data_IF_612791530566
#
_entry.id   IF_612791530566
#
_cell.length_a   1.000
_cell.length_b   1.000
_cell.length_c   1.000
_cell.angle_alpha   90.00
_cell.angle_beta   90.00
_cell.angle_gamma   90.00
#
_symmetry.space_group_name_H-M   'P 1'
#
loop_
_entity.id
_entity.type
_entity.pdbx_description
1 polymer ?
#
# COMPACT_ATOMS: atom_id res chain seq x y z
N UNK A 1 -13.73 -6.34 11.16
CA UNK A 1 -13.74 -6.73 9.77
C UNK A 1 -12.33 -6.45 9.26
N UNK A 2 -11.28 -6.80 8.89
CA UNK A 2 -9.87 -6.22 7.77
C UNK A 2 -10.23 -5.35 6.65
N UNK A 3 -10.09 -4.36 6.13
CA UNK A 3 -10.84 -3.64 5.00
C UNK A 3 -9.68 -3.92 4.16
N UNK A 4 -9.88 -4.90 3.44
CA UNK A 4 -8.33 -5.07 2.14
C UNK A 4 -8.06 -3.25 1.27
N UNK A 5 -7.66 -3.03 1.56
CA UNK A 5 -6.81 -1.55 1.09
C UNK A 5 -6.14 -1.70 -0.51
N UNK A 6 -6.47 -1.48 -1.84
CA UNK A 6 -5.59 -1.93 -2.79
C UNK A 6 -5.21 -0.45 -3.70
N UNK A 7 -4.48 -0.71 -4.16
CA UNK A 7 -3.92 0.40 -5.03
C UNK A 7 -4.95 0.69 -5.74
N UNK A 8 -5.32 2.19 -6.53
CA UNK A 8 -6.35 2.50 -7.33
C UNK A 8 -6.24 1.83 -8.72
N UNK A 9 -4.96 1.98 -8.67
CA UNK A 9 -4.07 2.30 -10.53
C UNK A 9 -3.68 0.28 -10.92
N UNK A 10 -3.10 -0.44 -9.62
CA UNK A 10 -2.89 -1.61 -10.14
C UNK A 10 -3.66 -2.61 -9.53
N UNK A 11 -4.29 -2.20 -8.27
CA UNK A 11 -4.74 -3.35 -7.86
C UNK A 11 -4.35 -4.14 -7.02
N UNK A 12 -2.97 -3.70 -7.05
CA UNK A 12 -2.10 -4.43 -5.34
C UNK A 12 -2.27 -3.99 -4.04
N UNK A 13 -1.58 -4.65 -2.92
CA UNK A 13 -1.82 -4.62 -1.72
C UNK A 13 -1.68 -3.05 -1.22
N UNK A 14 -2.00 -2.67 -0.34
CA UNK A 14 -1.35 -1.10 -0.06
C UNK A 14 -0.28 -1.04 1.29
N UNK A 15 -0.30 -2.35 2.00
CA UNK A 15 0.86 -2.99 2.95
C UNK A 15 1.44 -3.62 2.58
N UNK A 16 2.70 -3.59 3.41
CA UNK A 16 4.37 -4.38 2.75
C UNK A 16 3.95 -5.75 3.06
N UNK A 17 4.27 -6.42 1.60
CA UNK A 17 4.06 -7.55 1.37
C UNK A 17 4.81 -8.31 2.49
N UNK A 18 5.01 -9.27 3.05
CA UNK A 18 5.71 -10.23 4.07
C UNK A 18 6.54 -11.52 2.94
N UNK A 19 7.66 -11.22 3.81
CA UNK A 19 8.71 -12.07 2.93
C UNK A 19 9.03 -13.67 4.07
N UNK A 20 8.57 -15.28 3.96
CA UNK A 20 8.97 -15.79 5.16
C UNK A 20 10.32 -16.12 5.21
N UNK A 21 10.78 -16.09 6.50
CA UNK A 21 12.32 -16.56 6.61
C UNK A 21 12.81 -17.56 6.10
N UNK A 22 11.74 -18.44 5.95
CA UNK A 22 12.38 -20.22 5.19
C UNK A 22 11.63 -20.54 4.06
N UNK A 23 12.40 -20.74 2.75
CA UNK A 23 11.31 -21.50 1.72
C UNK A 23 10.52 -22.39 1.85
N UNK A 24 9.50 -22.63 1.87
CA UNK A 24 8.33 -23.91 1.80
C UNK A 24 8.53 -25.12 1.31
N UNK A 25 9.68 -24.86 0.42
CA UNK A 25 10.42 -26.03 -0.36
C UNK A 25 11.16 -26.46 0.72
N UNK A 26 11.62 -26.12 1.21
CA UNK A 26 12.58 -26.82 2.29
C UNK A 26 11.71 -27.33 3.75
N UNK A 27 10.20 -27.01 4.02
CA UNK A 27 9.74 -27.94 4.52
C UNK A 27 9.32 -29.60 4.52
N UNK A 28 10.31 -30.27 4.75
CA UNK A 28 10.44 -31.68 5.05
C UNK A 28 9.13 -32.05 5.36
N UNK A 29 7.86 -33.06 4.70
CA UNK A 29 6.89 -33.44 5.20
C UNK A 29 7.57 -34.19 6.63
N UNK A 30 6.87 -33.48 7.53
CA UNK A 30 6.89 -34.47 9.32
C UNK A 30 6.25 -35.43 8.78
N UNK A 31 7.02 -36.71 8.51
CA UNK A 31 6.44 -38.10 8.24
C UNK A 31 6.06 -38.17 9.51
N UNK A 32 4.47 -38.26 9.56
CA UNK A 32 3.64 -39.16 10.76
C UNK A 32 3.86 -40.51 10.63
N UNK A 33 4.75 -40.95 11.15
CA UNK A 33 5.06 -42.42 11.65
C UNK A 33 6.04 -43.20 12.23
N UNK A 34 5.60 -42.84 13.97
CA UNK A 34 5.63 -44.06 14.72
C UNK A 34 6.75 -44.18 15.37
N UNK A 35 6.44 -44.63 16.88
CA UNK A 35 7.23 -44.98 17.77
C UNK A 35 8.39 -44.53 18.68
N UNK A 36 7.24 -44.56 20.20
CA UNK A 36 8.01 -44.46 21.67
C UNK A 36 9.94 -44.52 21.91
N UNK A 37 10.66 -43.67 22.90
CA UNK A 37 11.30 -43.36 22.74
C UNK A 37 11.77 -42.42 23.85
N UNK A 38 12.00 -42.53 24.76
CA UNK A 38 12.11 -41.31 25.72
C UNK A 38 13.88 -41.14 25.88
N UNK A 39 14.47 -39.97 25.86
CA UNK A 39 15.74 -39.50 26.78
C UNK A 39 15.68 -38.52 26.23
N UNK A 40 16.12 -37.98 27.69
CA UNK A 40 15.86 -36.04 28.24
C UNK A 40 17.22 -35.75 27.90
N UNK A 41 17.22 -34.19 27.63
CA UNK A 41 18.33 -33.54 26.92
C UNK A 41 18.35 -32.63 25.37
N UNK A 42 17.78 -32.63 25.31
CA UNK A 42 18.19 -31.10 24.84
C UNK A 42 17.53 -29.85 24.65
N UNK A 43 18.62 -28.56 24.69
CA UNK A 43 17.58 -27.17 25.34
C UNK A 43 16.91 -26.42 24.12
N UNK A 44 15.84 -25.70 24.47
CA UNK A 44 15.51 -24.99 23.66
C UNK A 44 14.29 -25.39 22.82
N UNK A 45 13.22 -25.66 23.38
CA UNK A 45 11.94 -25.82 23.09
C UNK A 45 11.42 -23.74 23.04
N UNK A 46 11.99 -22.70 22.47
CA UNK A 46 11.31 -21.93 22.26
C UNK A 46 10.32 -21.97 20.96
N UNK A 47 8.64 -22.59 21.14
CA UNK A 47 7.65 -22.28 20.30
C UNK A 47 8.40 -21.08 19.16
N UNK A 48 8.96 -21.44 18.24
CA UNK A 48 9.14 -20.53 17.25
C UNK A 48 7.68 -20.18 16.94
N UNK A 49 7.71 -18.62 17.14
CA UNK A 49 6.37 -17.96 16.98
C UNK A 49 6.14 -18.21 15.07
N UNK A 50 4.31 -18.80 14.94
CA UNK A 50 4.00 -19.68 14.24
C UNK A 50 4.02 -18.30 13.35
N UNK A 51 3.94 -17.23 13.63
CA UNK A 51 4.32 -15.82 12.82
C UNK A 51 5.59 -15.65 11.80
N UNK A 52 6.74 -16.45 12.14
CA UNK A 52 7.49 -16.25 11.74
C UNK A 52 7.44 -17.46 10.22
N UNK A 53 6.50 -17.92 9.51
CA UNK A 53 6.22 -18.99 8.99
C UNK A 53 4.90 -18.34 7.53
N UNK A 54 4.50 -17.26 7.56
CA UNK A 54 3.42 -16.97 7.03
C UNK A 54 4.23 -15.50 5.75
N UNK A 55 4.36 -15.71 4.29
CA UNK A 55 4.85 -15.10 3.48
C UNK A 55 4.91 -15.36 2.53
N UNK A 56 5.79 -14.47 1.71
CA UNK A 56 6.00 -15.41 -0.01
C UNK A 56 7.30 -15.84 0.36
N UNK A 57 7.30 -17.34 -1.03
CA UNK A 57 8.93 -17.56 -0.78
C UNK A 57 10.04 -16.66 -0.91
N UNK A 58 11.27 -16.85 0.16
CA UNK A 58 12.45 -15.83 0.04
C UNK A 58 13.30 -16.02 -1.03
N UNK A 59 12.82 -17.09 -2.06
CA UNK A 59 13.74 -17.79 -3.73
C UNK A 59 13.22 -16.81 -4.44
N UNK A 60 11.77 -16.55 -4.45
CA UNK A 60 11.40 -16.11 -5.51
C UNK A 60 11.12 -14.24 -5.67
N UNK A 61 11.05 -13.97 -4.11
CA UNK A 61 10.84 -12.52 -4.29
C UNK A 61 11.70 -12.23 -2.51
N UNK A 62 12.27 -11.25 -2.92
CA UNK A 62 12.77 -10.69 -1.58
C UNK A 62 12.13 -9.42 -1.06
N UNK A 63 12.84 -8.79 0.13
CA UNK A 63 12.23 -7.62 0.83
C UNK A 63 12.55 -6.16 0.61
N UNK A 64 13.13 -6.23 -0.85
CA UNK A 64 14.19 -4.72 -1.18
C UNK A 64 12.41 -5.07 -2.80
N UNK A 65 12.27 -6.20 -3.13
CA UNK A 65 11.35 -5.93 -3.99
C UNK A 65 9.92 -6.11 -3.89
N UNK A 66 9.62 -6.12 -2.78
CA UNK A 66 8.26 -5.63 -2.18
C UNK A 66 8.15 -4.78 -1.15
N UNK A 67 9.39 -3.88 -1.02
CA UNK A 67 9.12 -2.65 0.29
C UNK A 67 8.41 -1.51 -0.11
N UNK A 68 8.58 -1.14 -1.62
CA UNK A 68 7.14 -0.35 -2.43
C UNK A 68 5.86 -0.42 -2.02
N UNK A 69 5.34 -1.94 -1.73
CA UNK A 69 4.06 -1.91 -1.45
C UNK A 69 3.71 -1.44 -0.35
N UNK A 70 4.66 -1.37 1.16
CA UNK A 70 3.76 -0.85 2.16
C UNK A 70 4.16 0.74 2.33
N UNK A 71 3.90 1.37 0.56
CA UNK A 71 4.27 2.90 0.96
C UNK A 71 3.38 3.30 -0.62
N UNK A 72 2.21 4.31 -0.18
CA UNK A 72 1.35 4.87 -1.09
C UNK A 72 1.68 6.46 -0.99
N UNK A 73 1.25 6.92 -1.75
CA UNK A 73 0.57 8.29 -2.11
C UNK A 73 -1.02 8.07 -1.88
N UNK A 74 -1.75 9.27 -1.09
CA UNK A 74 -3.16 9.23 -1.18
C UNK A 74 -3.69 10.57 -2.24
N UNK A 75 -4.16 9.77 -3.37
CA UNK A 75 -5.73 10.87 -3.83
C UNK A 75 -6.93 11.04 -2.77
N UNK A 76 -6.81 12.44 -2.37
CA UNK A 76 -8.24 13.06 -1.27
C UNK A 76 -8.86 13.48 -2.27
N UNK A 77 -9.67 14.55 -2.06
CA UNK A 77 -10.74 15.84 -2.35
C UNK A 77 -11.05 15.94 -1.09
N UNK A 78 -10.08 17.23 -1.09
CA UNK A 78 -10.82 18.95 -0.16
C UNK A 78 -11.75 19.45 -0.06
N UNK A 79 -12.80 19.11 0.83
CA UNK A 79 -14.30 19.52 0.60
C UNK A 79 -13.60 21.35 0.70
N UNK A 80 -12.99 21.28 1.60
CA UNK A 80 -13.31 23.04 2.16
C UNK A 80 -12.54 23.76 1.34
N UNK A 81 -11.56 23.45 -0.31
CA UNK A 81 -10.79 24.42 -0.88
C UNK A 81 -12.14 24.97 -1.18
N UNK A 82 -11.80 26.45 -1.80
CA UNK A 82 -12.51 27.75 -2.40
C UNK A 82 -11.88 27.47 -3.68
N UNK A 83 -11.02 26.41 -4.17
CA UNK A 83 -10.28 26.46 -5.36
C UNK A 83 -11.15 25.53 -5.78
N UNK A 84 -11.17 26.10 -7.41
CA UNK A 84 -11.70 25.32 -8.53
C UNK A 84 -11.42 23.67 -8.48
N UNK A 85 -10.44 23.44 -8.48
CA UNK A 85 -9.07 22.11 -8.18
C UNK A 85 -9.28 21.75 -6.56
N UNK A 86 -9.91 21.02 -6.34
CA UNK A 86 -9.88 20.30 -4.88
C UNK A 86 -9.03 19.16 -4.86
N UNK A 87 -8.57 18.41 -5.61
CA UNK A 87 -7.90 17.38 -5.21
C UNK A 87 -6.75 17.23 -4.42
N UNK A 88 -6.15 16.85 -3.90
CA UNK A 88 -4.80 16.65 -3.20
C UNK A 88 -4.04 15.80 -3.51
N UNK A 89 -2.58 15.16 -3.68
CA UNK A 89 -1.71 14.24 -3.46
C UNK A 89 -1.01 14.73 -1.66
N UNK A 90 -0.87 13.62 -0.96
CA UNK A 90 -0.30 13.30 0.26
C UNK A 90 1.12 13.38 -0.25
N UNK A 91 2.25 13.42 0.88
CA UNK A 91 3.31 12.76 1.40
C UNK A 91 3.32 11.16 1.49
N UNK A 92 4.39 10.77 1.60
CA UNK A 92 4.47 8.91 1.56
C UNK A 92 3.47 8.84 2.76
N UNK A 93 2.40 7.77 2.60
CA UNK A 93 1.72 6.75 3.44
C UNK A 93 1.83 6.05 3.60
N UNK A 94 1.53 5.60 4.90
CA UNK A 94 1.89 3.81 5.32
C UNK A 94 0.18 3.43 6.09
N UNK A 95 0.07 2.64 5.36
CA UNK A 95 -1.45 1.59 5.89
C UNK A 95 -1.33 1.21 7.50
N UNK A 96 -2.03 1.50 8.80
CA UNK A 96 -2.22 1.21 9.40
C UNK A 96 -3.07 -0.13 9.98
N UNK A 97 -4.57 0.59 9.89
CA UNK A 97 -5.62 -0.83 10.27
C UNK A 97 -7.00 -0.02 9.87
N UNK A 98 -7.99 -0.81 9.26
CA UNK A 98 -9.05 -0.44 9.37
C UNK A 98 -9.21 1.15 8.15
N UNK A 99 -8.69 0.74 7.40
CA UNK A 99 -8.49 2.08 6.02
C UNK A 99 -7.90 2.96 6.30
N UNK A 100 -7.23 3.20 7.44
CA UNK A 100 -6.41 4.27 7.91
C UNK A 100 -5.10 4.34 7.34
N UNK A 101 -4.58 5.45 6.92
CA UNK A 101 -3.21 5.62 7.25
C UNK A 101 -2.55 6.89 7.55
N UNK A 102 -1.00 6.51 8.07
CA UNK A 102 -0.56 7.52 8.39
C UNK A 102 -0.10 8.21 6.86
N UNK A 103 -0.05 9.19 7.33
CA UNK A 103 0.21 9.92 6.18
C UNK A 103 0.98 11.81 7.04
N UNK A 104 2.22 11.45 5.77
CA UNK A 104 3.57 12.85 5.82
C UNK A 104 2.56 13.96 4.77
N UNK A 105 3.03 14.77 6.18
CA UNK A 105 2.78 16.13 4.84
C UNK A 105 2.99 16.81 4.00
N UNK A 106 2.34 17.04 3.12
CA UNK A 106 2.26 17.40 0.92
C UNK A 106 2.67 18.94 1.35
N UNK A 107 3.28 19.46 0.00
CA UNK A 107 3.59 20.84 -0.27
C UNK A 107 2.12 20.96 -1.10
N UNK A 108 1.41 20.31 -1.09
CA UNK A 108 0.42 20.55 -2.08
C UNK A 108 -0.87 21.46 -1.67
N UNK A 109 -1.10 22.53 -2.15
CA UNK A 109 -1.90 23.65 -2.00
C UNK A 109 -3.50 23.43 -1.28
N UNK A 110 -3.59 22.24 -1.77
CA UNK A 110 -5.22 21.65 -1.17
C UNK A 110 -4.93 20.75 -0.35
N UNK A 111 -4.46 19.88 0.14
CA UNK A 111 -3.26 19.52 1.56
C UNK A 111 -4.05 20.07 2.66
N UNK A 112 -5.35 19.00 3.13
CA UNK A 112 -5.64 19.80 4.20
C UNK A 112 -4.96 19.56 5.71
N UNK A 113 -3.95 19.99 6.18
CA UNK A 113 -3.02 20.17 7.26
C UNK A 113 -3.81 19.30 8.26
N UNK A 114 -5.04 20.45 8.97
CA UNK A 114 -5.76 20.26 9.73
C UNK A 114 -6.61 18.67 9.98
N UNK A 115 -6.10 18.13 9.04
CA UNK A 115 -6.85 16.67 9.37
C UNK A 115 -5.87 15.52 8.90
N UNK A 116 -5.45 15.01 9.99
CA UNK A 116 -3.73 13.98 10.04
C UNK A 116 -4.54 12.34 9.48
N UNK A 117 -6.29 12.50 9.34
CA UNK A 117 -6.90 11.24 9.89
C UNK A 117 -7.17 10.74 7.53
N UNK A 118 -6.40 9.98 7.24
CA UNK A 118 -7.55 9.68 5.67
C UNK A 118 -7.81 8.09 5.38
N UNK A 119 -8.89 8.03 5.52
CA UNK A 119 -9.53 6.80 5.69
C UNK A 119 -9.81 6.42 4.15
N UNK A 120 -9.15 5.24 3.45
CA UNK A 120 -9.87 4.75 2.05
C UNK A 120 -10.65 4.13 2.23
N UNK A 121 -11.95 4.49 0.71
CA UNK A 121 -12.81 3.67 0.70
C UNK A 121 -13.93 3.79 0.96
N UNK A 122 -14.36 3.21 2.50
CA UNK A 122 -15.01 3.40 3.50
C UNK A 122 -14.77 4.58 4.43
N UNK A 123 -15.94 5.51 4.81
CA UNK A 123 -15.66 6.51 5.80
C UNK A 123 -16.64 6.05 6.47
N UNK A 124 -15.88 5.94 7.59
CA UNK A 124 -16.92 5.55 9.70
C UNK A 124 -17.33 7.05 9.52
N UNK A 125 -16.94 7.97 9.51
CA UNK A 125 -16.70 9.16 9.73
C UNK A 125 -17.48 10.18 8.97
N UNK A 126 -18.74 10.86 9.04
CA UNK A 126 -19.45 11.52 7.86
C UNK A 126 -19.01 12.84 7.44
N UNK A 127 -18.25 13.27 8.23
CA UNK A 127 -17.50 14.83 7.86
C UNK A 127 -15.66 14.19 7.13
N UNK A 128 -15.42 13.08 7.24
CA UNK A 128 -14.26 12.99 6.84
C UNK A 128 -14.90 12.54 5.14
N UNK A 129 -13.50 12.82 3.70
CA UNK A 129 -13.79 12.40 2.43
C UNK A 129 -12.59 11.31 2.28
N UNK A 130 -13.21 10.55 1.31
CA UNK A 130 -12.42 8.68 0.60
C UNK A 130 -11.25 9.20 0.53
N UNK A 131 -9.84 8.74 0.74
CA UNK A 131 -9.16 9.18 0.13
C UNK A 131 -8.44 7.75 -0.71
N UNK A 132 -8.00 7.86 -2.00
CA UNK A 132 -7.50 6.65 -2.79
C UNK A 132 -6.29 6.25 -2.64
N UNK A 133 -5.62 4.98 -2.50
CA UNK A 133 -3.93 4.90 -2.25
C UNK A 133 -3.75 4.49 -3.65
N UNK A 134 -2.66 5.09 -3.90
CA UNK A 134 -1.85 5.08 -5.18
C UNK A 134 -0.21 4.76 -5.08
N UNK A 135 0.11 3.39 -5.31
CA UNK A 135 2.06 3.14 -5.39
C UNK A 135 2.11 4.23 -6.03
N UNK A 136 3.56 4.42 -5.23
CA UNK A 136 4.60 5.68 -5.87
C UNK A 136 4.94 5.18 -7.54
N UNK A 137 5.38 4.08 -7.69
CA UNK A 137 5.90 3.72 -8.79
C UNK A 137 4.46 3.98 -10.04
N UNK A 138 3.22 3.27 -9.18
CA UNK A 138 2.07 3.74 -10.64
C UNK A 138 1.63 5.24 -10.59
N UNK A 139 1.81 5.82 -9.58
CA UNK A 139 1.49 7.28 -10.07
C UNK A 139 3.05 8.12 -11.02
N UNK A 140 3.71 7.13 -10.96
CA UNK A 140 4.89 7.62 -12.03
C UNK A 140 4.79 7.63 -13.29
N UNK A 141 4.13 6.25 -13.67
CA UNK A 141 3.76 5.66 -14.33
C UNK A 141 2.46 6.54 -14.97
N UNK A 142 1.32 6.60 -14.18
CA UNK A 142 0.31 7.37 -14.67
C UNK A 142 0.63 8.78 -15.21
N UNK A 143 2.17 9.05 -14.28
CA UNK A 143 2.34 10.76 -14.82
C UNK A 143 2.93 10.42 -16.69
N UNK A 144 3.88 9.24 -16.69
CA UNK A 144 4.17 9.09 -17.78
C UNK A 144 3.30 8.88 -18.91
N UNK A 145 2.01 8.30 -18.84
CA UNK A 145 1.45 7.99 -19.88
C UNK A 145 0.39 9.44 -20.27
N UNK A 146 0.08 10.14 -19.07
CA UNK A 146 -0.81 11.38 -19.59
C UNK A 146 -0.15 12.75 -19.52
N UNK A 147 1.36 12.92 -19.34
CA UNK A 147 1.94 14.00 -19.18
C UNK A 147 3.21 13.56 -20.20
N UNK A 148 3.41 12.57 -20.59
CA UNK A 148 4.75 12.24 -21.57
C UNK A 148 5.98 12.18 -20.49
N UNK A 149 5.98 12.33 -19.49
CA UNK A 149 7.02 12.34 -18.55
C UNK A 149 6.82 11.89 -17.09
N UNK A 150 7.90 11.62 -16.64
CA UNK A 150 7.71 10.59 -14.70
C UNK A 150 7.34 11.78 -13.82
N UNK A 151 7.03 13.21 -14.43
CA UNK A 151 7.04 14.09 -12.84
C UNK A 151 5.61 14.25 -12.40
N UNK A 152 5.71 13.87 -11.76
CA UNK A 152 4.09 13.53 -10.83
C UNK A 152 3.34 15.06 -10.16
N UNK A 153 4.16 16.26 -9.92
CA UNK A 153 3.81 17.73 -10.38
C UNK A 153 3.35 18.13 -11.57
N UNK A 154 3.36 17.43 -12.84
CA UNK A 154 2.64 17.83 -14.15
C UNK A 154 1.42 16.69 -13.98
N UNK A 155 1.28 15.87 -13.31
CA UNK A 155 -0.17 15.52 -13.20
C UNK A 155 -1.53 16.66 -12.85
N UNK A 156 -2.79 16.34 -14.15
CA UNK A 156 -3.03 16.88 -13.66
C UNK A 156 -4.29 16.26 -12.59
N UNK A 157 -4.35 16.66 -11.64
CA UNK A 157 -5.37 15.46 -10.41
C UNK A 157 -6.64 15.77 -10.48
N UNK A 158 -7.17 17.03 -11.28
CA UNK A 158 -8.58 17.03 -11.28
C UNK A 158 -9.00 16.90 -12.00
N UNK A 159 -8.56 17.28 -13.31
CA UNK A 159 -8.95 16.60 -14.23
C UNK A 159 -8.50 14.99 -15.21
N UNK A 160 -8.78 14.49 -14.34
CA UNK A 160 -8.72 13.06 -15.03
C UNK A 160 -9.04 12.75 -16.32
N UNK A 161 -9.35 13.20 -17.39
CA UNK A 161 -9.81 13.45 -18.40
C UNK A 161 -9.08 13.99 -19.22
N UNK A 162 -8.43 13.91 -20.00
CA UNK A 162 -7.28 15.12 -20.55
C UNK A 162 -8.30 16.01 -21.70
N UNK A 163 -7.80 17.20 -21.54
CA UNK A 163 -8.47 18.33 -22.28
C UNK A 163 -7.59 18.06 -23.52
N UNK A 164 -6.80 17.33 -24.07
CA UNK A 164 -6.11 17.30 -24.97
C UNK A 164 -6.13 15.93 -26.38
N UNK A 165 -7.73 15.38 -26.36
CA UNK A 165 -7.88 14.87 -27.36
C UNK A 165 -8.90 16.10 -27.96
N UNK A 166 -8.31 16.94 -28.38
CA UNK A 166 -8.97 17.58 -30.14
C UNK A 166 -8.09 17.20 -31.10
N UNK A 167 -8.99 16.38 -31.32
CA UNK A 167 -7.84 15.51 -32.96
C UNK A 167 -8.42 16.85 -33.60
N UNK A 168 -7.10 17.49 -34.13
CA UNK A 168 -7.04 18.33 -35.18
C UNK A 168 -8.29 17.11 -36.30
N UNK A 169 -8.83 18.61 -36.97
CA UNK A 169 -9.36 18.11 -38.02
C UNK A 169 -9.33 18.86 -39.12
#
# INVERSE_FOLDING_TARGET
>A
MAVDVLCAVCGGPTVQVQIAKKSPKVRVPRNESNSEGLSPHSEDSNPDSDEDEWGYDPQIVNEEDVEWTGSCILLGYNKRSTAIDKMYLTGRSTYQDFGHFNVDPSEDPNFPEDDPHSQCFVICDATQTSCYPIHQPCLQLLAKVLCRDANIENLDKDHSLPRHVQLAR
#
